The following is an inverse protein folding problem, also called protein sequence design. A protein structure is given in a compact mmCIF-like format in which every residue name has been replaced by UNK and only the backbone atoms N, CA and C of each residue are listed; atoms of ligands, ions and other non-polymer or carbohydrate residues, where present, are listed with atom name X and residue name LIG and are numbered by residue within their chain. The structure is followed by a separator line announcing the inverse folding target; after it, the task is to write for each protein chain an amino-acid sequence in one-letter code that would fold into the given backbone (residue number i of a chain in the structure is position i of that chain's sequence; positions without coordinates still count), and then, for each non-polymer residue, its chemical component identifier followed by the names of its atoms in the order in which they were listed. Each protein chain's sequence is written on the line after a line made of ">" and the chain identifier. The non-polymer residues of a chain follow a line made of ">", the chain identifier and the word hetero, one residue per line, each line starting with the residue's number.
data_IF_250652478097
#
_entry.id   IF_250652478097
#
_cell.length_a   1.000
_cell.length_b   1.000
_cell.length_c   1.000
_cell.angle_alpha   90.00
_cell.angle_beta   90.00
_cell.angle_gamma   90.00
#
_symmetry.space_group_name_H-M   'P 1'
#
loop_
_entity.id
_entity.type
_entity.pdbx_description
1 polymer ?
#
# COMPACT_ATOMS: atom_id res chain seq x y z
N UNK A 1 2.86 28.92 26.09
CA UNK A 1 2.44 28.57 24.72
C UNK A 1 1.21 29.62 24.05
N UNK A 2 0.93 30.51 23.58
CA UNK A 2 0.00 31.18 23.25
C UNK A 2 -0.70 30.83 21.90
N UNK A 3 -1.45 30.15 21.76
CA UNK A 3 -2.34 29.67 20.59
C UNK A 3 -2.92 30.44 19.70
N UNK A 4 -3.07 31.04 18.68
CA UNK A 4 -3.73 31.75 17.33
C UNK A 4 -5.13 31.68 17.60
N UNK A 5 -6.00 32.27 17.58
CA UNK A 5 -7.58 31.54 16.91
C UNK A 5 -8.42 32.45 15.60
N UNK A 6 -8.62 31.20 14.48
CA UNK A 6 -8.80 32.03 13.32
C UNK A 6 -10.38 32.10 12.92
N UNK A 7 -10.95 32.99 12.56
CA UNK A 7 -12.26 33.69 12.60
C UNK A 7 -13.33 32.83 11.62
N UNK A 8 -12.60 32.27 10.58
CA UNK A 8 -12.97 32.00 9.17
C UNK A 8 -11.86 30.43 8.57
N UNK A 9 -12.93 29.59 8.33
CA UNK A 9 -12.27 28.74 7.85
C UNK A 9 -11.55 28.64 6.75
N UNK A 10 -11.13 29.65 5.80
CA UNK A 10 -10.38 30.15 4.74
C UNK A 10 -8.95 30.73 5.69
N UNK A 11 -8.94 31.18 6.74
CA UNK A 11 -7.86 31.84 7.61
C UNK A 11 -7.30 30.61 7.88
N UNK A 12 -8.08 29.66 8.64
CA UNK A 12 -7.27 28.45 8.99
C UNK A 12 -6.37 27.46 8.25
N UNK A 13 -7.46 27.19 7.06
CA UNK A 13 -6.85 26.26 5.98
C UNK A 13 -5.40 26.98 5.14
N UNK A 14 -5.26 28.70 5.33
CA UNK A 14 -4.13 29.26 4.94
C UNK A 14 -3.09 28.87 6.11
N UNK A 15 -3.12 29.21 7.17
CA UNK A 15 -2.00 28.66 8.60
C UNK A 15 -1.61 27.19 8.40
N UNK A 16 -2.69 26.64 7.85
CA UNK A 16 -2.07 25.17 7.94
C UNK A 16 -1.10 24.77 6.70
N UNK A 17 -1.83 25.26 5.80
CA UNK A 17 -0.98 25.15 4.21
C UNK A 17 0.44 25.72 4.33
N UNK A 18 0.82 27.04 5.25
CA UNK A 18 1.64 27.67 5.61
C UNK A 18 2.27 26.87 6.47
N UNK A 19 2.00 26.37 7.63
CA UNK A 19 2.78 25.73 8.41
C UNK A 19 3.35 24.27 7.79
N UNK A 20 2.71 23.78 6.88
CA UNK A 20 3.29 22.23 6.11
C UNK A 20 3.84 21.95 5.26
N UNK A 21 3.57 23.36 4.42
CA UNK A 21 5.04 24.06 3.69
C UNK A 21 6.08 24.53 4.05
N UNK A 22 6.03 24.90 5.52
CA UNK A 22 7.23 25.64 6.05
C UNK A 22 8.03 24.54 6.63
N UNK A 23 7.42 23.03 7.00
CA UNK A 23 8.25 21.64 7.31
C UNK A 23 8.79 20.92 6.23
N UNK A 24 8.03 21.07 5.23
CA UNK A 24 8.62 20.32 4.45
C UNK A 24 10.34 20.91 3.99
N UNK A 25 10.84 20.29 3.60
CA UNK A 25 11.97 20.42 3.34
C UNK A 25 12.22 20.92 1.39
N UNK A 26 13.04 22.27 1.18
CA UNK A 26 12.86 21.96 -0.31
C UNK A 26 13.38 20.34 -0.76
N UNK A 27 12.88 19.95 -1.49
CA UNK A 27 13.34 18.24 -2.10
C UNK A 27 14.93 19.37 -2.64
N UNK A 28 15.95 18.46 -2.38
CA UNK A 28 17.18 18.82 -3.03
C UNK A 28 17.24 18.03 -4.05
N UNK A 29 17.67 19.11 -5.49
CA UNK A 29 17.56 18.12 -6.89
C UNK A 29 18.19 16.82 -6.17
N UNK A 30 17.09 15.53 -6.01
CA UNK A 30 17.95 14.36 -5.59
C UNK A 30 18.63 14.20 -6.96
N UNK A 31 20.06 13.91 -7.12
CA UNK A 31 20.63 13.19 -8.82
C UNK A 31 19.70 11.83 -8.81
N UNK A 32 18.85 11.01 -8.99
CA UNK A 32 18.42 10.13 -9.62
C UNK A 32 19.63 9.24 -9.38
N UNK A 33 19.27 8.40 -8.59
CA UNK A 33 20.11 7.30 -8.08
C UNK A 33 20.40 6.73 -9.70
N UNK A 34 21.64 6.71 -10.87
CA UNK A 34 21.92 6.60 -12.02
C UNK A 34 22.94 5.05 -11.90
N UNK A 35 22.40 4.47 -10.48
CA UNK A 35 22.98 3.05 -10.47
C UNK A 35 22.65 2.37 -11.25
N UNK A 36 23.44 2.06 -12.48
CA UNK A 36 22.63 0.49 -13.19
C UNK A 36 22.93 -0.08 -12.15
N UNK A 37 22.44 -0.80 -11.58
CA UNK A 37 22.62 -1.77 -10.37
C UNK A 37 22.78 -3.26 -11.19
N UNK A 38 23.51 -3.57 -11.95
CA UNK A 38 23.72 -4.84 -12.77
C UNK A 38 23.40 -5.46 -12.02
N UNK A 39 21.76 -6.18 -11.79
CA UNK A 39 21.43 -7.00 -10.93
C UNK A 39 21.80 -8.94 -11.78
N UNK A 40 22.52 -9.38 -11.34
CA UNK A 40 23.76 -10.25 -11.95
C UNK A 40 22.80 -11.50 -11.30
N UNK A 41 22.24 -11.63 -10.27
CA UNK A 41 21.13 -12.80 -9.64
C UNK A 41 19.45 -12.48 -10.65
N UNK A 42 19.15 -13.10 -11.21
CA UNK A 42 17.75 -13.54 -12.05
C UNK A 42 17.48 -14.63 -10.86
N UNK A 43 16.12 -14.22 -10.74
CA UNK A 43 15.08 -15.10 -10.43
C UNK A 43 14.31 -15.91 -11.71
N UNK A 44 15.20 -16.84 -12.07
CA UNK A 44 15.11 -17.70 -12.89
C UNK A 44 13.60 -18.62 -12.86
N UNK A 45 13.40 -19.21 -11.62
CA UNK A 45 12.74 -20.19 -11.54
C UNK A 45 11.29 -19.46 -10.09
N UNK A 46 10.51 -19.79 -10.11
CA UNK A 46 9.44 -19.76 -9.05
C UNK A 46 8.64 -20.90 -8.77
N UNK A 47 8.67 -21.31 -7.26
CA UNK A 47 7.91 -23.05 -6.92
C UNK A 47 6.83 -22.08 -6.54
N UNK A 48 5.68 -22.21 -6.54
CA UNK A 48 4.14 -22.38 -6.30
C UNK A 48 3.84 -23.56 -6.00
N UNK A 49 3.46 -24.12 -4.73
CA UNK A 49 2.67 -25.22 -3.87
C UNK A 49 1.13 -25.31 -4.42
N UNK A 50 0.44 -26.34 -4.09
CA UNK A 50 -1.40 -26.10 -4.11
C UNK A 50 -0.97 -26.06 -2.62
N UNK A 51 -0.72 -26.65 -1.81
CA UNK A 51 -0.38 -26.25 -0.26
C UNK A 51 -0.21 -24.96 -0.06
N UNK A 52 0.92 -24.20 -0.27
CA UNK A 52 1.12 -22.93 -0.02
C UNK A 52 0.03 -22.10 -0.56
N UNK A 53 -0.89 -22.27 -1.83
CA UNK A 53 -1.93 -21.52 -2.37
C UNK A 53 -2.71 -21.44 -1.20
N UNK A 54 -3.27 -23.14 -0.82
CA UNK A 54 -4.31 -23.32 -0.43
C UNK A 54 -4.57 -22.90 1.33
N UNK A 55 -3.50 -23.29 1.60
CA UNK A 55 -3.11 -22.40 2.96
C UNK A 55 -3.61 -20.60 2.79
N UNK A 56 -2.76 -19.68 2.09
CA UNK A 56 -3.23 -18.48 2.15
C UNK A 56 -4.49 -18.17 1.55
N UNK A 57 -5.29 -18.98 0.88
CA UNK A 57 -7.08 -18.65 0.29
C UNK A 57 -7.61 -18.92 1.57
N UNK A 58 -7.17 -20.02 2.67
CA UNK A 58 -8.48 -20.77 3.55
C UNK A 58 -8.04 -19.78 4.88
N UNK A 59 -6.48 -18.94 4.92
CA UNK A 59 -6.79 -17.94 6.13
C UNK A 59 -6.75 -16.68 5.61
N UNK A 60 -7.84 -16.24 4.79
CA UNK A 60 -7.93 -14.94 4.10
C UNK A 60 -9.36 -14.37 5.43
N UNK A 61 -8.73 -12.97 5.75
CA UNK A 61 -9.61 -12.86 6.73
C UNK A 61 -11.37 -11.87 6.25
N UNK A 62 -12.77 -12.99 6.51
CA UNK A 62 -13.73 -12.30 5.69
C UNK A 62 -14.19 -11.12 6.06
N UNK A 63 -13.82 -10.53 7.27
CA UNK A 63 -13.89 -9.32 7.69
C UNK A 63 -13.47 -8.01 6.97
N UNK A 64 -12.45 -8.00 6.04
CA UNK A 64 -11.66 -7.08 4.92
C UNK A 64 -13.18 -6.99 4.13
N UNK A 65 -12.90 -5.42 3.82
CA UNK A 65 -14.05 -5.07 2.25
C UNK A 65 -13.30 -5.90 1.32
N UNK A 66 -14.03 -5.82 0.31
CA UNK A 66 -14.08 -6.31 -1.06
C UNK A 66 -12.94 -5.19 -1.50
N UNK A 67 -12.06 -5.72 -2.99
CA UNK A 67 -11.31 -5.36 -3.39
C UNK A 67 -12.50 -4.43 -4.94
N UNK A 68 -11.63 -3.44 -5.77
CA UNK A 68 -11.48 -2.68 -6.99
C UNK A 68 -12.23 -3.76 -7.75
N UNK A 69 -12.07 -5.27 -7.56
CA UNK A 69 -12.37 -6.53 -8.25
C UNK A 69 -13.76 -7.01 -8.15
N UNK A 70 -14.46 -6.34 -7.12
CA UNK A 70 -15.60 -7.22 -6.71
C UNK A 70 -15.35 -8.34 -6.09
N UNK A 71 -14.26 -8.80 -6.01
CA UNK A 71 -14.03 -10.13 -5.21
C UNK A 71 -13.87 -10.17 -3.87
N UNK A 72 -14.99 -10.94 -3.16
CA UNK A 72 -14.38 -10.64 -1.56
C UNK A 72 -14.12 -11.86 -0.93
N UNK A 73 -13.10 -11.88 -0.17
CA UNK A 73 -12.22 -12.84 0.49
C UNK A 73 -12.83 -13.95 1.15
N UNK A 74 -14.09 -14.11 1.23
CA UNK A 74 -14.90 -14.74 1.42
C UNK A 74 -14.99 -16.03 0.40
N UNK A 75 -15.98 -15.41 -0.63
CA UNK A 75 -15.66 -16.37 -2.13
C UNK A 75 -14.52 -17.31 -2.22
N UNK A 76 -13.03 -16.54 -1.89
CA UNK A 76 -11.79 -16.89 -2.42
C UNK A 76 -11.81 -18.00 -1.23
N UNK A 77 -12.09 -17.70 0.17
CA UNK A 77 -11.68 -18.91 1.10
C UNK A 77 -12.87 -20.48 0.66
N UNK A 78 -13.69 -19.82 0.88
CA UNK A 78 -14.62 -21.66 0.40
C UNK A 78 -14.30 -21.91 -0.71
N UNK A 79 -13.70 -20.98 -2.06
CA UNK A 79 -13.30 -21.65 -3.33
C UNK A 79 -12.06 -22.71 -3.08
N UNK A 80 -11.22 -22.33 -1.85
CA UNK A 80 -9.83 -22.66 -1.84
C UNK A 80 -9.37 -23.81 -2.18
N UNK A 81 -10.25 -24.76 -2.02
CA UNK A 81 -10.02 -26.08 -2.50
C UNK A 81 -10.26 -26.51 -4.23
N UNK A 82 -10.94 -25.68 -4.88
CA UNK A 82 -10.58 -25.47 -6.31
C UNK A 82 -9.85 -24.93 -6.86
N UNK A 83 -9.61 -23.74 -6.81
CA UNK A 83 -8.84 -22.37 -7.04
C UNK A 83 -7.45 -22.49 -6.78
N UNK A 84 -7.12 -23.64 -5.98
CA UNK A 84 -5.74 -24.57 -5.66
C UNK A 84 -5.87 -26.14 -6.16
N UNK A 85 -6.01 -25.97 -7.61
CA UNK A 85 -5.95 -27.36 -8.03
C UNK A 85 -4.97 -28.44 -7.72
N UNK A 86 -5.10 -29.61 -7.00
CA UNK A 86 -4.68 -30.68 -6.60
C UNK A 86 -3.98 -31.49 -8.46
#
# INVERSE_FOLDING_TARGET
>A
MTGEKYNSSSAEAGAFNQYFASVFLPKPPTPLCTTSVSVQDQLDTITVTVEEVNALLSNLSTAKATGPDGISARLLKECSGVLAPL
#
